data_IF_808478826135
#
_entry.id   IF_808478826135
#
_cell.length_a   1.000
_cell.length_b   1.000
_cell.length_c   1.000
_cell.angle_alpha   90.00
_cell.angle_beta   90.00
_cell.angle_gamma   90.00
#
_symmetry.space_group_name_H-M   'P 1'
#
loop_
_entity.id
_entity.type
_entity.pdbx_description
1 polymer ?
#
# COMPACT_ATOMS: atom_id res chain seq x y z
N UNK A 1 11.95 7.70 32.06
CA UNK A 1 11.55 6.46 31.02
C UNK A 1 10.11 6.44 30.77
N UNK A 2 9.14 6.44 32.39
CA UNK A 2 7.69 6.16 32.45
C UNK A 2 7.00 6.86 32.05
N UNK A 3 6.91 8.38 31.28
CA UNK A 3 6.32 9.53 30.73
C UNK A 3 6.36 8.98 29.14
N UNK A 4 7.89 8.60 28.56
CA UNK A 4 7.51 7.35 27.62
C UNK A 4 6.73 6.26 27.45
N UNK A 5 6.90 5.41 28.46
CA UNK A 5 6.19 4.25 28.23
C UNK A 5 4.33 4.46 28.50
N UNK A 6 3.84 5.88 29.47
CA UNK A 6 2.67 5.85 29.79
C UNK A 6 2.36 6.38 28.66
N UNK A 7 2.76 6.97 27.79
CA UNK A 7 1.82 7.51 26.20
C UNK A 7 1.61 6.52 25.39
N UNK A 8 2.75 5.79 25.64
CA UNK A 8 2.41 4.16 24.59
C UNK A 8 1.85 3.34 24.60
N UNK A 9 1.44 3.22 25.77
CA UNK A 9 0.46 2.62 26.36
C UNK A 9 -1.17 3.02 26.28
N UNK A 10 -1.33 4.75 26.67
CA UNK A 10 -2.16 5.15 26.02
C UNK A 10 -2.82 5.00 24.26
N UNK A 11 -1.66 5.60 24.00
CA UNK A 11 -1.88 5.49 22.09
C UNK A 11 -1.88 3.55 21.92
N UNK A 12 -1.83 2.90 22.63
CA UNK A 12 -1.70 1.49 22.47
C UNK A 12 -3.60 1.28 22.48
N UNK A 13 -4.39 1.76 23.60
CA UNK A 13 -4.93 1.61 24.35
C UNK A 13 -6.50 2.43 23.11
N UNK A 14 -5.84 3.49 22.68
CA UNK A 14 -6.76 4.25 22.03
C UNK A 14 -6.94 3.33 20.63
N UNK A 15 -5.80 3.30 20.18
CA UNK A 15 -5.75 2.42 18.95
C UNK A 15 -6.54 1.38 18.62
N UNK A 16 -6.58 0.14 19.75
CA UNK A 16 -7.21 -1.33 19.95
C UNK A 16 -8.00 -0.85 20.43
N UNK A 17 -9.08 -0.08 20.77
CA UNK A 17 -10.54 0.64 20.90
C UNK A 17 -10.98 0.65 19.43
N UNK A 18 -10.42 1.42 19.12
CA UNK A 18 -11.43 1.76 17.69
C UNK A 18 -10.70 1.38 16.28
N UNK A 19 -10.37 -0.04 15.96
CA UNK A 19 -9.27 -0.25 14.78
C UNK A 19 -9.89 0.14 13.79
N UNK A 20 -10.49 0.65 12.97
CA UNK A 20 -11.23 1.34 11.94
C UNK A 20 -10.83 2.72 12.00
N UNK A 21 -10.95 3.95 12.91
CA UNK A 21 -10.45 5.02 13.17
C UNK A 21 -8.55 4.81 13.35
N UNK A 22 -8.05 4.03 13.80
CA UNK A 22 -6.44 3.74 13.31
C UNK A 22 -6.32 3.99 12.14
N UNK A 23 -6.81 2.81 11.44
CA UNK A 23 -6.97 2.27 9.88
C UNK A 23 -6.72 3.38 8.84
N UNK A 24 -7.76 4.48 9.47
CA UNK A 24 -8.12 5.58 8.23
C UNK A 24 -7.01 6.81 8.82
N UNK A 25 -6.20 6.67 9.94
CA UNK A 25 -5.41 7.63 10.39
C UNK A 25 -4.25 7.31 9.67
N UNK A 26 -4.18 5.79 9.76
CA UNK A 26 -2.67 5.51 9.00
C UNK A 26 -2.88 5.76 7.29
N UNK A 27 -3.74 5.67 6.72
CA UNK A 27 -4.20 5.74 5.78
C UNK A 27 -3.85 7.17 5.08
N UNK A 28 -3.92 8.25 6.04
CA UNK A 28 -3.94 9.54 5.69
C UNK A 28 -1.83 9.87 6.20
N UNK A 29 -1.79 8.86 7.10
CA UNK A 29 -0.29 8.96 7.38
C UNK A 29 0.74 8.02 5.39
N UNK A 30 0.16 7.59 5.43
CA UNK A 30 0.95 6.41 4.15
C UNK A 30 0.50 7.32 2.85
N UNK A 31 -0.55 8.10 2.72
CA UNK A 31 -0.61 8.93 1.61
C UNK A 31 0.16 10.12 1.94
N UNK A 32 0.42 10.85 3.22
CA UNK A 32 1.78 11.93 3.38
C UNK A 32 2.67 11.48 2.95
N UNK A 33 3.16 10.28 3.69
CA UNK A 33 4.45 9.61 3.27
C UNK A 33 4.64 9.13 1.47
N UNK A 34 3.90 8.85 1.25
CA UNK A 34 4.13 8.52 -0.53
C UNK A 34 4.38 10.10 -1.34
N UNK A 35 3.56 11.01 -0.83
CA UNK A 35 3.60 11.99 -1.44
C UNK A 35 5.36 12.79 -1.27
N UNK A 36 5.91 12.48 0.02
CA UNK A 36 7.37 13.00 0.42
C UNK A 36 8.36 12.01 -0.19
N UNK A 37 8.03 10.45 -0.22
CA UNK A 37 9.03 9.55 -0.57
C UNK A 37 8.83 9.71 -2.83
N UNK A 38 8.04 10.61 -3.09
CA UNK A 38 7.65 10.62 -4.45
C UNK A 38 8.72 11.89 -4.59
N UNK A 39 8.37 12.70 -4.05
CA UNK A 39 9.16 13.88 -3.87
C UNK A 39 10.62 13.86 -4.17
N UNK A 40 11.21 13.05 -3.62
CA UNK A 40 12.47 12.75 -3.22
C UNK A 40 12.70 11.42 -4.09
N UNK A 41 12.40 10.93 -5.06
CA UNK A 41 12.44 9.53 -5.91
C UNK A 41 12.86 10.21 -7.43
N UNK A 42 14.75 9.64 -7.26
CA UNK A 42 14.31 9.92 -8.64
C UNK A 42 15.17 8.40 -9.42
N UNK A 43 15.07 8.00 -10.39
CA UNK A 43 15.13 6.59 -10.86
C UNK A 43 16.79 7.23 -11.53
N UNK A 44 16.97 6.08 -11.21
CA UNK A 44 18.46 5.91 -11.56
C UNK A 44 18.97 5.55 -13.07
N UNK A 45 17.93 5.47 -14.07
CA UNK A 45 17.90 5.31 -15.65
C UNK A 45 19.01 4.24 -16.01
N UNK A 46 18.85 3.02 -15.35
CA UNK A 46 20.21 2.57 -15.96
C UNK A 46 19.30 0.83 -15.71
N UNK A 47 19.06 -0.03 -16.82
CA UNK A 47 18.40 -0.80 -16.60
C UNK A 47 18.85 -2.58 -15.70
N UNK A 48 19.93 -2.62 -15.31
CA UNK A 48 20.32 -2.96 -14.04
C UNK A 48 19.95 -2.94 -12.73
N UNK A 49 19.89 -1.50 -12.74
CA UNK A 49 19.36 -1.12 -11.17
C UNK A 49 18.16 -0.40 -11.38
N UNK A 50 17.20 -0.26 -12.08
CA UNK A 50 16.02 0.31 -12.16
C UNK A 50 14.83 -0.74 -11.52
N UNK A 51 14.74 -1.96 -11.56
CA UNK A 51 14.04 -2.69 -11.15
C UNK A 51 14.21 -2.99 -10.08
N UNK A 52 15.31 -3.31 -9.56
CA UNK A 52 16.23 -3.68 -8.17
C UNK A 52 15.44 -2.07 -7.10
N UNK A 53 16.13 -1.34 -7.55
CA UNK A 53 16.19 0.21 -6.64
C UNK A 53 14.88 0.92 -6.53
N UNK A 54 14.17 0.43 -7.84
CA UNK A 54 12.28 0.75 -8.02
C UNK A 54 11.60 0.01 -6.87
N UNK A 55 11.90 -1.65 -7.16
CA UNK A 55 11.47 -2.25 -6.07
C UNK A 55 11.59 -2.14 -4.62
N UNK A 56 12.62 -1.75 -3.98
CA UNK A 56 12.58 -1.43 -2.54
C UNK A 56 11.78 -0.84 -2.26
N UNK A 57 11.51 0.45 -2.89
CA UNK A 57 10.26 1.34 -2.55
C UNK A 57 8.86 0.82 -2.54
N UNK A 58 8.27 -0.44 -2.76
CA UNK A 58 7.43 -0.71 -2.97
C UNK A 58 7.55 -1.97 -1.74
N UNK A 59 8.48 -2.76 -1.25
CA UNK A 59 8.70 -3.62 -0.25
C UNK A 59 9.08 -3.35 1.17
N UNK A 60 10.27 -2.21 1.04
CA UNK A 60 10.67 -1.91 2.62
C UNK A 60 9.42 -1.09 3.36
N UNK A 61 8.89 -0.23 2.71
CA UNK A 61 7.87 0.89 3.26
C UNK A 61 7.02 -0.19 4.37
N UNK A 62 6.44 -1.08 3.14
CA UNK A 62 5.15 -2.64 3.04
C UNK A 62 5.22 -2.56 4.46
N UNK A 63 6.41 -3.60 4.53
CA UNK A 63 7.26 -4.33 5.64
C UNK A 63 7.39 -3.79 6.38
N UNK A 64 7.77 -2.50 6.77
CA UNK A 64 7.60 -1.97 8.01
C UNK A 64 6.50 -1.39 8.75
N UNK A 65 5.35 -1.09 7.78
CA UNK A 65 3.83 -0.60 8.18
C UNK A 65 3.47 -1.91 8.83
N UNK A 66 3.61 -3.21 7.49
CA UNK A 66 2.74 -4.50 8.19
C UNK A 66 3.51 -4.81 9.94
N UNK A 67 5.08 -4.66 10.30
CA UNK A 67 5.34 -5.13 11.41
C UNK A 67 4.97 -3.83 12.18
N UNK A 68 4.99 -2.61 12.34
CA UNK A 68 4.25 -2.27 13.08
C UNK A 68 2.95 -2.10 13.32
N UNK A 69 2.07 -2.30 12.49
CA UNK A 69 1.17 -2.57 12.70
C UNK A 69 0.90 -4.22 13.84
N UNK A 70 1.71 -5.31 13.36
CA UNK A 70 1.68 -6.11 14.35
C UNK A 70 2.07 -5.81 15.63
N UNK A 71 3.04 -5.25 16.08
CA UNK A 71 3.47 -4.09 17.44
C UNK A 71 2.10 -4.27 17.58
N UNK A 72 1.87 -2.97 17.17
CA UNK A 72 0.69 -2.29 17.97
C UNK A 72 -0.66 -3.28 18.27
N UNK A 73 -0.98 -4.12 17.66
CA UNK A 73 -2.19 -4.79 17.82
C UNK A 73 -1.69 -5.55 18.81
N UNK A 74 -0.10 -6.05 19.42
CA UNK A 74 -0.27 -6.72 20.18
C UNK A 74 -0.36 -8.22 19.77
N UNK A 75 1.34 -8.57 19.10
CA UNK A 75 1.06 -10.26 19.43
C UNK A 75 0.89 -10.52 20.63
N UNK A 76 -0.26 -11.39 21.10
CA UNK A 76 -0.15 -11.84 22.45
C UNK A 76 0.53 -13.47 21.93
N UNK A 77 1.98 -13.45 22.52
CA UNK A 77 2.44 -14.26 23.05
C UNK A 77 2.03 -15.39 24.14
N UNK A 78 0.55 -15.39 24.43
CA UNK A 78 0.25 -15.82 25.50
C UNK A 78 -0.94 -17.24 24.99
N UNK A 79 -0.42 -18.18 24.98
CA UNK A 79 -1.09 -19.76 24.72
C UNK A 79 -1.19 -20.37 23.86
N UNK A 80 -0.81 -21.89 23.45
CA UNK A 80 -0.99 -22.81 22.68
C UNK A 80 -1.93 -22.78 21.51
N UNK A 81 -2.37 -21.41 20.85
CA UNK A 81 -3.40 -21.21 19.86
C UNK A 81 -2.59 -21.03 18.84
N UNK A 82 -2.77 -21.54 17.47
CA UNK A 82 -2.55 -20.96 16.59
C UNK A 82 -2.94 -19.48 16.24
N UNK A 83 -1.64 -19.10 15.68
CA UNK A 83 -1.10 -17.38 15.58
C UNK A 83 -2.69 -16.90 14.64
N UNK A 84 -3.22 -16.68 14.80
CA UNK A 84 -4.24 -15.98 13.87
C UNK A 84 -3.85 -14.18 13.69
N UNK A 85 -3.06 -14.42 12.70
CA UNK A 85 -2.41 -12.93 12.20
C UNK A 85 -4.13 -12.16 11.77
N UNK A 86 -4.00 -10.84 12.80
CA UNK A 86 -5.46 -10.34 12.39
C UNK A 86 -5.42 -9.70 11.06
N UNK A 87 -6.58 -9.93 9.93
CA UNK A 87 -6.40 -9.14 8.68
C UNK A 87 -6.22 -7.84 8.50
N UNK A 88 -6.44 -7.14 9.80
CA UNK A 88 -6.17 -5.73 9.62
C UNK A 88 -4.90 -5.21 10.37
N UNK A 89 -3.87 -6.16 10.24
CA UNK A 89 -2.60 -6.00 9.97
C UNK A 89 -1.87 -5.45 9.03
N UNK A 90 -2.58 -6.19 7.57
CA UNK A 90 -1.89 -5.88 5.81
C UNK A 90 -3.18 -4.95 5.39
N UNK A 91 -3.92 -3.92 5.99
CA UNK A 91 -4.04 -2.96 5.43
C UNK A 91 -2.86 -1.66 5.23
N UNK A 92 -2.41 -1.61 6.22
CA UNK A 92 -1.35 -0.38 5.85
C UNK A 92 -0.20 -1.16 4.42
N UNK A 93 -0.06 -2.27 4.52
CA UNK A 93 0.85 -2.79 4.01
C UNK A 93 0.12 -2.55 2.58
N UNK A 94 -1.21 -3.23 2.26
CA UNK A 94 -2.11 -3.16 1.40
C UNK A 94 -2.16 -1.79 0.77
N UNK A 95 -2.89 -0.51 1.70
CA UNK A 95 -2.87 0.51 0.93
C UNK A 95 -1.69 1.59 0.50
N UNK A 96 -0.32 1.12 0.97
CA UNK A 96 1.27 1.53 0.59
C UNK A 96 0.92 1.33 -1.13
N UNK A 97 0.81 -0.47 -1.57
CA UNK A 97 1.16 -0.59 -2.65
C UNK A 97 0.09 -0.14 -3.72
N UNK A 98 -1.02 -0.33 -3.26
CA UNK A 98 -2.35 0.60 -3.97
C UNK A 98 -1.54 2.10 -4.35
N UNK A 99 -1.15 2.74 -3.34
CA UNK A 99 -1.10 4.12 -3.38
C UNK A 99 0.46 4.47 -4.51
N UNK A 100 1.03 3.71 -4.29
CA UNK A 100 2.77 3.54 -5.43
C UNK A 100 1.69 3.09 -7.04
N UNK A 101 1.20 1.70 -6.90
CA UNK A 101 0.92 1.41 -7.78
C UNK A 101 -0.43 2.60 -8.86
N UNK A 102 -0.73 3.28 -8.34
CA UNK A 102 -1.91 4.88 -8.49
C UNK A 102 -0.94 5.72 -9.30
N UNK A 103 0.18 5.82 -7.96
CA UNK A 103 1.30 7.02 -8.51
C UNK A 103 1.72 6.30 -9.88
N UNK A 104 2.36 5.46 -9.98
CA UNK A 104 2.90 4.69 -11.39
C UNK A 104 4.48 5.23 -11.54
N UNK A 105 4.93 6.02 -11.26
CA UNK A 105 6.09 6.33 -11.37
C UNK A 105 7.62 5.16 -10.91
N UNK A 106 7.01 4.79 -9.80
CA UNK A 106 8.24 3.52 -9.23
C UNK A 106 7.73 2.48 -10.02
N UNK A 107 6.51 1.54 -10.68
CA UNK A 107 6.26 1.30 -11.64
C UNK A 107 6.87 1.15 -13.16
N UNK A 108 6.95 2.30 -13.26
CA UNK A 108 7.42 2.49 -14.80
C UNK A 108 8.93 2.93 -15.16
N UNK A 109 9.83 3.32 -14.20
CA UNK A 109 10.87 2.98 -13.31
C UNK A 109 11.36 1.60 -13.48
N UNK A 110 10.59 0.78 -12.37
CA UNK A 110 10.64 -0.63 -12.76
C UNK A 110 10.88 -1.12 -14.09
N UNK A 111 9.77 -0.74 -14.85
CA UNK A 111 10.03 -1.53 -16.07
C UNK A 111 10.61 -0.60 -17.38
N UNK A 112 11.37 0.15 -16.90
CA UNK A 112 12.21 0.85 -18.12
C UNK A 112 13.24 0.46 -17.83
N UNK A 113 13.59 -0.01 -19.63
CA UNK A 113 14.42 -1.13 -19.79
C UNK A 113 15.98 -0.70 -21.26
N UNK A 114 16.02 0.70 -20.73
CA UNK A 114 17.09 1.49 -21.51
C UNK A 114 17.87 2.92 -20.51
N UNK A 115 18.81 3.07 -20.76
CA UNK A 115 19.99 3.81 -20.07
C UNK A 115 19.37 5.48 -20.51
N UNK A 116 19.26 6.10 -19.56
CA UNK A 116 19.07 7.49 -19.98
C UNK A 116 19.56 8.63 -18.98
N UNK A 117 18.80 9.85 -18.53
CA UNK A 117 19.16 10.82 -17.62
C UNK A 117 17.84 11.10 -17.66
N UNK A 118 17.57 11.17 -15.61
CA UNK A 118 16.19 11.07 -15.51
C UNK A 118 15.75 12.75 -15.47
N UNK A 119 15.13 13.64 -16.24
CA UNK A 119 14.22 14.77 -15.92
C UNK A 119 13.11 15.08 -15.77
N UNK A 120 12.67 15.86 -15.43
CA UNK A 120 10.89 16.34 -14.95
C UNK A 120 10.56 17.23 -16.01
N UNK A 121 9.57 17.11 -16.75
CA UNK A 121 9.27 17.84 -17.53
C UNK A 121 8.31 18.81 -17.35
N UNK A 122 8.35 19.73 -17.21
CA UNK A 122 7.40 21.10 -16.68
C UNK A 122 6.33 21.47 -17.53
N UNK A 123 6.07 20.67 -18.88
CA UNK A 123 4.88 21.01 -19.86
C UNK A 123 3.56 20.75 -19.79
N UNK A 124 3.38 19.98 -18.94
CA UNK A 124 2.00 19.35 -18.56
C UNK A 124 2.25 19.01 -16.71
N UNK A 125 0.99 18.08 -16.55
CA UNK A 125 1.29 17.74 -15.05
C UNK A 125 2.93 17.15 -14.86
N UNK A 126 3.60 17.55 -13.99
CA UNK A 126 4.70 17.11 -13.66
C UNK A 126 5.39 15.70 -14.16
N UNK A 127 6.24 15.66 -15.25
CA UNK A 127 6.27 14.45 -15.54
C UNK A 127 7.87 13.87 -15.50
N UNK A 128 7.76 13.07 -14.94
CA UNK A 128 9.33 12.10 -14.78
C UNK A 128 9.50 11.14 -15.24
N UNK A 129 10.17 11.18 -15.92
CA UNK A 129 10.78 9.67 -16.82
C UNK A 129 12.70 9.84 -17.41
N UNK A 130 12.91 8.71 -17.98
CA UNK A 130 14.34 8.52 -17.79
C UNK A 130 14.63 9.24 -19.60
N UNK A 131 15.32 10.10 -19.89
CA UNK A 131 15.46 10.74 -21.35
C UNK A 131 16.42 9.76 -21.28
N UNK A 132 16.07 8.98 -23.36
CA UNK A 132 17.18 8.11 -23.29
C UNK A 132 18.69 9.12 -24.30
N UNK A 133 19.77 8.78 -23.33
CA UNK A 133 20.91 9.31 -23.45
C UNK A 133 22.25 8.65 -25.30
N UNK A 134 21.53 7.68 -24.95
CA UNK A 134 22.22 6.56 -26.30
C UNK A 134 21.51 7.10 -27.47
N UNK A 135 22.25 7.11 -28.62
CA UNK A 135 21.12 7.04 -30.27
C UNK A 135 21.09 5.67 -30.56
N UNK A 136 19.65 5.26 -29.47
CA UNK A 136 19.33 3.95 -30.19
C UNK A 136 18.41 4.01 -31.29
N UNK A 137 18.22 3.19 -31.69
CA UNK A 137 17.62 2.63 -33.07
C UNK A 137 15.86 3.50 -32.94
N UNK A 138 15.33 3.63 -31.70
CA UNK A 138 13.97 3.67 -31.60
C UNK A 138 13.93 5.38 -30.85
N UNK A 139 13.36 5.77 -31.56
CA UNK A 139 12.98 7.79 -31.36
C UNK A 139 12.46 7.74 -29.81
N UNK A 140 13.03 9.41 -29.24
CA UNK A 140 12.68 9.36 -27.97
C UNK A 140 10.93 9.68 -27.38
N UNK A 141 10.47 10.18 -28.85
CA UNK A 141 8.98 10.08 -28.51
C UNK A 141 8.65 8.91 -28.74
N UNK A 142 9.04 7.53 -29.21
CA UNK A 142 8.35 6.74 -28.82
C UNK A 142 8.40 6.28 -27.52
N UNK A 143 9.99 6.24 -26.83
CA UNK A 143 10.16 6.05 -25.57
C UNK A 143 8.88 6.97 -24.66
N UNK A 144 8.79 7.99 -25.07
CA UNK A 144 7.99 8.67 -24.30
C UNK A 144 6.43 8.37 -23.99
N UNK A 145 6.58 8.39 -25.01
CA UNK A 145 4.82 6.95 -25.39
C UNK A 145 4.46 6.10 -24.49
N UNK A 146 6.09 5.24 -24.74
CA UNK A 146 6.01 3.89 -23.89
C UNK A 146 5.90 3.78 -22.53
N UNK A 147 6.60 4.73 -22.24
CA UNK A 147 6.92 5.47 -20.51
C UNK A 147 5.31 5.23 -19.83
N UNK A 148 4.55 6.42 -20.77
CA UNK A 148 3.18 6.73 -20.60
C UNK A 148 2.36 5.85 -20.86
N UNK A 149 2.27 4.74 -21.19
CA UNK A 149 1.70 3.39 -21.07
C UNK A 149 1.87 2.52 -20.25
N UNK A 150 3.30 2.76 -19.77
CA UNK A 150 3.52 2.02 -18.08
C UNK A 150 3.29 2.92 -17.42
N UNK A 151 2.69 3.89 -16.87
CA UNK A 151 1.73 4.92 -16.21
C UNK A 151 0.37 4.73 -15.88
N UNK A 152 0.12 4.60 -16.98
CA UNK A 152 -1.54 4.09 -17.21
C UNK A 152 -1.96 2.91 -16.86
N UNK A 153 -1.11 1.49 -17.77
CA UNK A 153 -0.71 0.03 -17.31
C UNK A 153 -0.75 -0.21 -15.07
N UNK A 154 -0.28 0.98 -14.70
CA UNK A 154 0.24 0.69 -13.18
C UNK A 154 -0.95 1.09 -12.47
N UNK A 155 -1.10 2.44 -13.22
CA UNK A 155 -2.54 2.67 -12.59
C UNK A 155 -3.97 1.79 -12.82
N UNK A 156 -4.38 1.25 -13.92
CA UNK A 156 -4.90 0.14 -13.86
C UNK A 156 -4.59 -0.85 -13.49
N UNK A 157 -3.55 -1.40 -13.05
CA UNK A 157 -3.22 -2.29 -11.93
C UNK A 157 -3.93 -2.18 -10.29
N UNK A 158 -3.38 -0.66 -9.98
CA UNK A 158 -4.26 0.06 -8.87
C UNK A 158 -5.21 -0.13 -8.54
N UNK A 159 -6.24 0.52 -9.46
CA UNK A 159 -7.70 0.06 -9.59
C UNK A 159 -8.06 -1.11 -9.48
N UNK A 160 -7.81 -1.82 -10.48
CA UNK A 160 -8.15 -3.30 -10.43
C UNK A 160 -8.23 -3.75 -9.16
N UNK A 161 -6.93 -4.07 -8.64
CA UNK A 161 -6.22 -4.29 -7.27
C UNK A 161 -7.48 -3.84 -5.82
N UNK A 162 -7.68 -2.58 -5.98
CA UNK A 162 -8.90 -1.81 -5.53
C UNK A 162 -10.27 -2.28 -5.21
N UNK A 163 -10.82 -2.25 -7.05
CA UNK A 163 -11.94 -3.06 -6.62
C UNK A 163 -11.89 -4.47 -6.46
N UNK A 164 -10.95 -5.27 -6.44
CA UNK A 164 -11.27 -6.73 -5.89
C UNK A 164 -11.50 -6.73 -4.40
N UNK A 165 -10.12 -5.92 -3.98
CA UNK A 165 -10.03 -5.24 -2.10
C UNK A 165 -11.69 -4.93 -1.75
N UNK A 166 -12.02 -3.89 -1.96
CA UNK A 166 -13.60 -3.18 -1.90
C UNK A 166 -15.01 -4.35 -2.14
N UNK A 167 -14.73 -4.94 -3.19
CA UNK A 167 -15.91 -5.98 -3.56
C UNK A 167 -15.60 -7.08 -2.49
N UNK A 168 -14.30 -7.83 -2.10
CA UNK A 168 -14.00 -8.79 -1.12
C UNK A 168 -14.18 -8.15 0.17
N UNK A 169 -13.84 -7.08 0.37
CA UNK A 169 -14.47 -6.30 1.54
C UNK A 169 -15.77 -6.14 2.12
N UNK A 170 -16.90 -6.00 0.82
CA UNK A 170 -18.25 -6.09 0.86
C UNK A 170 -18.81 -6.96 1.24
N UNK A 171 -18.12 -8.25 0.68
CA UNK A 171 -18.75 -9.82 0.13
C UNK A 171 -18.20 -10.25 2.07
N UNK A 172 -17.30 -9.96 2.52
CA UNK A 172 -16.84 -10.05 4.01
C UNK A 172 -17.70 -9.84 4.84
N UNK A 173 -17.76 -8.25 5.00
CA UNK A 173 -19.07 -7.85 5.77
C UNK A 173 -20.39 -8.26 5.76
N UNK A 174 -20.73 -8.61 4.36
CA UNK A 174 -22.40 -9.17 4.32
C UNK A 174 -22.58 -10.44 4.84
N UNK A 175 -21.13 -11.35 4.49
CA UNK A 175 -21.03 -12.94 4.78
C UNK A 175 -21.14 -12.54 6.82
N UNK A 176 -20.86 -12.06 7.33
CA UNK A 176 -20.34 -11.58 8.86
C UNK A 176 -21.94 -11.24 9.13
N UNK A 177 -22.50 -10.36 8.93
CA UNK A 177 -23.70 -9.80 9.15
C UNK A 177 -24.49 -10.58 9.15
N UNK A 178 -24.93 -11.78 7.78
CA UNK A 178 -25.68 -12.54 7.69
C UNK A 178 -25.58 -13.84 8.77
N UNK A 179 -23.95 -13.97 9.36
CA UNK A 179 -23.98 -15.77 10.20
C UNK A 179 -24.54 -14.63 11.47
N UNK A 180 -24.32 -13.61 11.83
CA UNK A 180 -24.53 -12.89 13.19
C UNK A 180 -26.55 -13.08 13.60
N UNK A 181 -26.74 -12.72 12.53
CA UNK A 181 -28.46 -12.81 12.22
C UNK A 181 -28.51 -14.10 12.99
N UNK A 182 -27.94 -14.81 11.77
CA UNK A 182 -28.43 -16.84 11.89
C UNK A 182 -28.30 -16.99 13.29
N UNK A 183 -27.35 -16.97 14.35
CA UNK A 183 -26.76 -17.12 15.42
C UNK A 183 -27.79 -16.49 16.23
N UNK A 184 -28.24 -15.27 16.39
CA UNK A 184 -28.70 -14.62 16.98
C UNK A 184 -30.64 -14.93 17.13
N UNK A 185 -30.91 -16.08 16.07
CA UNK A 185 -32.54 -16.20 15.54
C UNK A 185 -32.16 -17.81 16.66
N UNK A 186 -31.64 -18.39 16.26
CA UNK A 186 -31.34 -19.69 16.95
C UNK A 186 -31.13 -19.40 18.50
N UNK A 187 -30.22 -18.36 19.70
CA UNK A 187 -30.78 -17.34 20.17
C UNK A 187 -31.80 -17.53 20.86
N UNK A 188 -32.74 -16.35 20.79
CA UNK A 188 -34.19 -16.31 20.50
C UNK A 188 -34.88 -17.42 21.21
N UNK A 189 -34.76 -18.47 19.67
CA UNK A 189 -35.90 -19.82 20.01
C UNK A 189 -35.47 -20.64 20.97
N UNK A 190 -34.73 -20.79 21.46
CA UNK A 190 -34.11 -21.66 23.05
C UNK A 190 -34.18 -20.99 24.09
N UNK A 191 -34.63 -19.94 24.26
CA UNK A 191 -35.26 -19.14 25.19
C UNK A 191 -36.98 -18.72 25.72
N UNK A 192 -37.15 -19.22 24.30
CA UNK A 192 -38.45 -19.70 24.16
C UNK A 192 -39.43 -20.64 24.53
N UNK A 193 -38.68 -21.67 24.70
CA UNK A 193 -38.99 -22.96 25.13
C UNK A 193 -38.76 -23.53 26.48
#
# INVERSE_FOLDING_TARGET
>A
MERRLQWLTRLKNELSNSPLVSNVAFGFILMGLEKLVELEFECPCNPKWNGTFSSAFFIIPAVMAFTLMLIIQGCRCDTWRPRSISISSFVPAIVWLILLFLDGQYFACAMTGWRGRFVTVDKAPPQKWCEPTDESDVTPQELMLRSQELFVVSQVIGIVLLIFICVGLIVYVIRESCSQEEEMQEVNNYEMT
#
